data_IF_181066232420
#
_entry.id   IF_181066232420
#
_cell.length_a   1.000
_cell.length_b   1.000
_cell.length_c   1.000
_cell.angle_alpha   90.00
_cell.angle_beta   90.00
_cell.angle_gamma   90.00
#
_symmetry.space_group_name_H-M   'P 1'
#
loop_
_entity.id
_entity.type
_entity.pdbx_description
1 polymer ?
#
# COMPACT_ATOMS: atom_id res chain seq x y z
N UNK A 1 -3.02 18.36 -13.28
CA UNK A 1 -4.40 18.53 -13.18
C UNK A 1 -4.85 19.21 -12.87
N UNK A 2 -5.43 20.73 -13.25
CA UNK A 2 -6.47 21.60 -12.45
C UNK A 2 -7.49 20.68 -12.06
N UNK A 3 -7.95 20.58 -10.64
CA UNK A 3 -8.94 19.93 -10.08
C UNK A 3 -10.24 21.28 -10.76
N UNK A 4 -10.71 21.66 -11.42
CA UNK A 4 -11.63 22.15 -11.64
C UNK A 4 -12.75 21.55 -11.34
N UNK A 5 -13.49 21.96 -9.97
CA UNK A 5 -14.70 21.65 -9.44
C UNK A 5 -16.09 20.76 -9.57
N UNK A 6 -15.40 19.82 -10.16
CA UNK A 6 -16.39 17.98 -9.45
C UNK A 6 -16.24 18.41 -8.40
N UNK A 7 -17.26 19.05 -7.50
CA UNK A 7 -17.49 18.58 -6.18
C UNK A 7 -16.96 16.64 -5.87
N UNK A 8 -15.93 17.23 -5.19
CA UNK A 8 -15.36 15.23 -4.55
C UNK A 8 -16.97 14.71 -4.11
N UNK A 9 -18.04 15.65 -3.11
CA UNK A 9 -19.46 15.10 -3.58
C UNK A 9 -20.05 14.43 -4.67
N UNK A 10 -19.36 13.71 -5.65
CA UNK A 10 -20.02 13.75 -6.59
C UNK A 10 -19.51 12.72 -7.30
N UNK A 11 -18.04 12.32 -6.93
CA UNK A 11 -16.81 11.38 -7.41
C UNK A 11 -17.76 9.85 -6.63
N UNK A 12 -18.27 8.91 -7.31
CA UNK A 12 -19.04 7.63 -6.95
C UNK A 12 -17.90 6.59 -7.26
N UNK A 13 -18.68 5.33 -6.06
CA UNK A 13 -17.78 3.99 -6.62
C UNK A 13 -18.13 3.95 -7.93
N UNK A 14 -19.48 4.35 -8.61
CA UNK A 14 -20.16 3.92 -10.05
C UNK A 14 -19.69 4.77 -10.84
N UNK A 15 -18.84 6.23 -10.69
CA UNK A 15 -19.05 7.21 -11.41
C UNK A 15 -17.60 6.82 -12.29
N UNK A 16 -16.77 5.74 -11.66
CA UNK A 16 -15.44 5.21 -13.06
C UNK A 16 -15.90 3.34 -12.39
N UNK A 17 -14.87 2.47 -13.90
CA UNK A 17 -15.23 1.35 -13.07
C UNK A 17 -13.99 0.96 -12.72
N UNK A 18 -14.03 1.62 -11.31
CA UNK A 18 -12.17 0.81 -10.17
C UNK A 18 -12.68 -0.55 -10.14
N UNK A 19 -14.12 -0.92 -10.57
CA UNK A 19 -14.68 -2.45 -9.46
C UNK A 19 -14.48 -2.42 -8.44
N UNK A 20 -14.32 -1.11 -7.47
CA UNK A 20 -15.25 -0.95 -6.50
C UNK A 20 -16.76 -1.52 -5.94
N UNK A 21 -17.13 -1.85 -5.13
CA UNK A 21 -18.31 -2.12 -4.45
C UNK A 21 -19.54 -0.37 -4.38
N UNK A 22 -20.27 -0.88 -4.68
CA UNK A 22 -21.28 0.65 -4.11
C UNK A 22 -20.89 1.07 -2.75
N UNK A 23 -20.58 2.38 -2.92
CA UNK A 23 -20.54 2.96 -1.41
C UNK A 23 -21.85 3.83 -1.01
N UNK A 24 -22.18 3.42 0.63
CA UNK A 24 -23.22 4.98 0.59
C UNK A 24 -22.73 6.20 0.82
N UNK A 25 -21.30 6.66 0.77
CA UNK A 25 -20.69 7.90 0.27
C UNK A 25 -20.24 8.26 -0.40
N UNK A 26 -19.81 9.33 -1.06
CA UNK A 26 -18.68 9.55 -2.25
C UNK A 26 -17.82 9.09 -1.85
N UNK A 27 -16.77 8.91 -2.49
CA UNK A 27 -15.25 8.99 -2.46
C UNK A 27 -14.72 10.06 -2.40
N UNK A 28 -13.66 9.89 -1.38
CA UNK A 28 -12.85 11.15 -0.83
C UNK A 28 -14.35 12.00 0.35
N UNK A 29 -15.20 11.57 0.92
CA UNK A 29 -16.06 12.55 1.34
C UNK A 29 -15.48 13.15 2.92
N UNK A 30 -14.37 12.17 3.39
CA UNK A 30 -13.65 12.28 4.04
C UNK A 30 -12.49 13.16 4.41
N UNK A 31 -12.55 13.79 3.25
CA UNK A 31 -11.45 15.13 2.80
C UNK A 31 -12.65 15.97 2.84
N UNK A 32 -13.63 16.19 2.10
CA UNK A 32 -14.90 17.40 2.34
C UNK A 32 -14.10 18.41 3.42
N UNK A 33 -14.34 18.74 4.62
CA UNK A 33 -14.21 19.72 5.74
C UNK A 33 -12.50 20.45 5.23
N UNK A 34 -11.82 19.66 4.50
CA UNK A 34 -10.56 20.29 4.60
C UNK A 34 -10.33 20.77 3.13
N UNK A 35 -10.84 20.28 2.16
CA UNK A 35 -10.69 20.89 0.82
C UNK A 35 -10.89 22.60 0.90
N UNK A 36 -10.16 23.39 0.22
CA UNK A 36 -9.82 24.63 -0.08
C UNK A 36 -11.03 25.43 -1.15
N UNK A 37 -11.12 26.63 -1.01
CA UNK A 37 -11.89 27.21 -2.17
C UNK A 37 -11.23 26.96 -3.65
N UNK A 38 -9.66 26.88 -3.15
CA UNK A 38 -9.11 26.63 -4.64
C UNK A 38 -8.66 25.00 -4.81
N UNK A 39 -9.25 24.45 -4.16
CA UNK A 39 -9.01 23.00 -4.47
C UNK A 39 -7.99 22.38 -3.40
N UNK A 40 -7.65 20.77 -3.27
CA UNK A 40 -6.82 20.55 -2.31
C UNK A 40 -7.19 20.42 -0.93
N UNK A 41 -5.79 19.76 -0.12
CA UNK A 41 -6.05 20.09 1.04
C UNK A 41 -4.58 20.99 1.51
N UNK A 42 -4.95 21.61 2.54
CA UNK A 42 -3.90 22.44 2.66
C UNK A 42 -2.09 21.34 3.25
N UNK A 43 -1.57 21.90 3.02
CA UNK A 43 0.14 21.22 3.02
C UNK A 43 0.15 20.66 2.39
N UNK A 44 -0.48 19.99 1.20
CA UNK A 44 -0.09 18.92 0.27
C UNK A 44 0.64 19.30 -0.35
N UNK A 45 1.68 18.57 -0.92
CA UNK A 45 2.42 18.84 -2.21
C UNK A 45 2.55 17.46 -2.95
N UNK A 46 2.76 17.93 -4.40
CA UNK A 46 2.69 17.08 -4.87
C UNK A 46 3.80 15.26 -4.86
N UNK A 47 5.18 16.55 -4.54
CA UNK A 47 6.41 15.31 -4.40
C UNK A 47 6.27 14.31 -3.42
N UNK A 48 4.45 14.63 -2.13
CA UNK A 48 4.41 13.25 -1.69
C UNK A 48 3.69 12.27 -2.02
N UNK A 49 3.16 12.28 -3.40
CA UNK A 49 2.96 11.56 -4.03
C UNK A 49 3.72 9.97 -4.34
N UNK A 50 5.10 10.52 -5.18
CA UNK A 50 5.99 9.79 -5.80
C UNK A 50 7.13 9.76 -5.40
N UNK A 51 7.73 10.90 -4.65
CA UNK A 51 8.96 11.52 -4.79
C UNK A 51 9.83 10.47 -3.54
N UNK A 52 10.93 10.24 -2.46
CA UNK A 52 11.46 9.69 -1.73
C UNK A 52 11.17 8.52 -1.96
N UNK A 53 11.26 7.71 -2.42
CA UNK A 53 10.42 5.98 -2.29
C UNK A 53 11.02 5.61 -1.42
N UNK A 54 12.75 5.60 -1.16
CA UNK A 54 14.04 5.03 -0.12
C UNK A 54 14.15 6.33 1.11
N UNK A 55 13.03 6.96 1.62
CA UNK A 55 13.33 7.85 2.78
C UNK A 55 13.73 7.28 4.20
N UNK A 56 14.97 7.12 4.31
CA UNK A 56 15.88 7.28 5.25
C UNK A 56 15.11 8.04 6.65
N UNK A 57 15.11 6.75 7.32
CA UNK A 57 14.23 7.41 9.24
C UNK A 57 14.77 8.62 9.41
N UNK A 58 16.16 9.23 9.64
CA UNK A 58 16.91 10.24 9.65
C UNK A 58 16.50 11.15 9.36
N UNK A 59 16.19 11.35 7.91
CA UNK A 59 15.40 11.85 6.83
C UNK A 59 14.45 13.26 8.02
N UNK A 60 14.92 14.35 8.41
CA UNK A 60 13.83 15.65 8.51
C UNK A 60 13.16 15.89 7.25
N UNK A 61 11.56 15.28 7.55
CA UNK A 61 10.90 15.78 6.63
C UNK A 61 9.22 16.41 7.16
N UNK A 62 9.29 17.64 7.90
CA UNK A 62 8.81 18.27 8.44
C UNK A 62 7.60 18.42 7.86
N UNK A 63 7.17 18.99 6.46
CA UNK A 63 6.16 19.66 5.58
C UNK A 63 5.52 17.83 5.39
N UNK A 64 6.06 16.95 5.52
CA UNK A 64 5.63 15.46 5.19
C UNK A 64 4.48 15.24 6.64
N UNK A 65 5.47 15.53 7.78
CA UNK A 65 5.46 15.19 9.31
C UNK A 65 4.10 15.71 9.21
N UNK A 66 3.99 17.35 9.10
CA UNK A 66 2.67 18.43 8.89
C UNK A 66 1.80 17.84 8.40
N UNK A 67 1.94 17.89 7.35
CA UNK A 67 0.33 17.12 6.19
C UNK A 67 0.15 16.39 7.19
N UNK A 68 0.48 14.82 7.23
CA UNK A 68 -0.25 13.79 8.17
C UNK A 68 -0.44 14.20 9.26
N UNK A 69 0.05 14.84 10.15
CA UNK A 69 -0.61 15.15 11.47
C UNK A 69 -1.54 16.35 11.40
N UNK A 70 -1.82 16.58 10.56
CA UNK A 70 -3.04 17.85 9.85
C UNK A 70 -4.55 16.72 9.46
N UNK A 71 -4.25 16.10 8.87
CA UNK A 71 -4.70 14.82 8.70
C UNK A 71 -5.70 14.06 9.46
N UNK A 72 -4.59 13.54 10.67
CA UNK A 72 -4.97 13.33 11.92
C UNK A 72 -5.70 13.84 12.48
N UNK A 73 -5.38 15.41 12.73
CA UNK A 73 -6.27 16.01 13.25
C UNK A 73 -7.55 16.24 13.35
N UNK A 74 -8.13 16.47 12.23
CA UNK A 74 -9.10 16.21 10.96
C UNK A 74 -9.96 15.25 11.44
N UNK A 75 -9.49 14.06 11.34
CA UNK A 75 -10.03 12.93 11.60
C UNK A 75 -10.56 12.87 13.15
N UNK A 76 -9.62 13.06 14.52
CA UNK A 76 -9.85 13.42 15.77
C UNK A 76 -11.00 14.31 15.58
N UNK A 77 -11.08 15.81 15.42
CA UNK A 77 -12.21 16.95 15.81
C UNK A 77 -13.49 16.55 15.16
N UNK A 78 -13.17 15.28 13.79
CA UNK A 78 -14.63 14.42 13.68
C UNK A 78 -14.89 13.63 14.55
N UNK A 79 -14.56 13.01 15.50
CA UNK A 79 -14.39 11.52 16.50
C UNK A 79 -14.40 10.75 15.68
N UNK A 80 -13.43 10.75 14.56
CA UNK A 80 -12.90 9.39 14.06
C UNK A 80 -11.67 9.12 14.05
N UNK A 81 -11.21 7.98 13.61
CA UNK A 81 -10.31 7.85 13.67
C UNK A 81 -9.47 7.93 12.24
N UNK A 82 -8.12 8.11 12.28
CA UNK A 82 -7.49 8.34 10.81
C UNK A 82 -6.92 7.20 10.41
N UNK A 83 -7.10 7.02 9.38
CA UNK A 83 -6.50 5.42 8.19
C UNK A 83 -5.88 6.15 7.17
N UNK A 84 -4.54 6.18 7.43
CA UNK A 84 -4.13 6.21 5.73
C UNK A 84 -3.36 4.57 4.84
N UNK A 85 -3.88 4.85 3.43
CA UNK A 85 -3.65 4.11 2.96
C UNK A 85 -2.69 4.50 1.65
N UNK A 86 -1.10 3.58 1.70
CA UNK A 86 -0.33 4.47 0.64
C UNK A 86 -0.21 2.78 -0.32
N UNK A 87 -0.43 3.42 -1.52
CA UNK A 87 -0.07 2.49 -2.54
C UNK A 87 1.47 2.20 -2.77
N UNK A 88 1.76 3.44 -2.92
CA UNK A 88 3.57 4.10 -3.09
C UNK A 88 4.59 4.23 -2.53
N UNK A 89 3.82 4.09 -1.15
CA UNK A 89 4.73 4.82 -0.58
C UNK A 89 5.75 4.09 0.68
N UNK A 90 5.43 2.58 0.21
CA UNK A 90 6.28 1.59 1.48
C UNK A 90 7.80 2.01 1.21
N UNK A 91 8.08 2.05 0.78
CA UNK A 91 9.71 2.59 0.81
C UNK A 91 10.11 3.64 1.80
N UNK A 92 8.90 4.28 2.43
CA UNK A 92 9.06 5.13 3.34
C UNK A 92 8.48 4.80 4.82
N UNK A 93 8.02 3.47 4.79
CA UNK A 93 7.40 2.81 5.62
C UNK A 93 8.55 3.31 7.18
N UNK A 94 10.30 2.62 6.81
CA UNK A 94 10.83 2.77 8.12
C UNK A 94 10.79 4.45 8.76
N UNK A 95 10.54 5.31 8.12
CA UNK A 95 9.98 7.01 8.88
C UNK A 95 8.89 6.94 8.82
N UNK A 96 8.06 6.29 8.60
CA UNK A 96 6.88 6.42 9.15
C UNK A 96 6.52 5.80 10.71
N UNK A 97 7.04 4.43 10.50
CA UNK A 97 7.28 4.44 11.99
C UNK A 97 8.09 4.74 12.98
N UNK A 98 9.07 5.42 12.95
CA UNK A 98 10.05 6.09 13.69
C UNK A 98 9.35 7.25 13.86
N UNK A 99 8.70 8.14 12.92
CA UNK A 99 7.98 9.52 12.99
C UNK A 99 6.20 9.47 13.39
N UNK A 100 5.45 8.45 13.73
CA UNK A 100 4.43 8.13 13.86
C UNK A 100 4.37 6.87 14.93
N UNK A 101 5.27 6.90 15.87
CA UNK A 101 5.26 5.30 16.78
C UNK A 101 4.05 5.15 17.24
N UNK A 102 3.20 5.63 17.97
CA UNK A 102 1.61 5.45 18.03
C UNK A 102 0.56 4.93 17.13
N UNK A 103 1.24 5.17 15.67
CA UNK A 103 0.39 4.41 15.05
C UNK A 103 0.61 3.25 15.26
N UNK A 104 -0.35 2.73 14.13
CA UNK A 104 -0.43 0.82 13.97
C UNK A 104 0.00 0.83 12.36
N UNK A 105 1.13 0.29 11.96
CA UNK A 105 1.64 0.36 10.69
C UNK A 105 1.63 -1.02 10.47
N UNK A 106 0.47 -1.71 9.12
CA UNK A 106 0.14 -2.86 8.47
C UNK A 106 1.13 -2.67 6.76
N UNK A 107 1.57 -3.31 6.92
CA UNK A 107 2.25 -3.80 5.36
C UNK A 107 1.00 -4.92 4.87
N UNK A 108 0.53 -4.30 3.59
CA UNK A 108 -0.67 -4.69 2.62
C UNK A 108 0.58 -5.50 1.53
N UNK A 109 0.16 -7.13 1.71
CA UNK A 109 0.61 -7.71 0.48
C UNK A 109 0.02 -8.20 -0.78
N UNK A 110 0.60 -8.63 -2.08
CA UNK A 110 -0.45 -9.39 -2.94
C UNK A 110 0.73 -9.84 -3.84
N UNK A 111 0.81 -11.15 -4.40
CA UNK A 111 1.64 -11.49 -5.45
C UNK A 111 1.45 -10.36 -6.29
N UNK A 112 2.79 -10.44 -7.51
CA UNK A 112 3.22 -9.89 -7.87
C UNK A 112 2.21 -10.07 -9.53
N UNK A 113 2.46 -10.62 -9.88
CA UNK A 113 1.30 -11.51 -10.84
C UNK A 113 0.56 -11.42 -10.76
N UNK A 114 -0.32 -11.68 -9.99
CA UNK A 114 -1.71 -10.74 -9.87
C UNK A 114 -2.32 -9.58 -9.48
N UNK A 115 -0.96 -9.06 -8.72
CA UNK A 115 -1.14 -7.02 -9.44
C UNK A 115 -0.69 -6.42 -10.86
N UNK A 116 0.00 -7.54 -11.86
CA UNK A 116 -0.13 -6.80 -12.58
C UNK A 116 -1.30 -7.58 -13.70
N UNK A 117 -1.43 -8.40 -13.53
CA UNK A 117 -2.81 -9.01 -14.24
C UNK A 117 -3.72 -7.86 -14.22
N UNK A 118 -4.19 -7.30 -12.76
CA UNK A 118 -4.89 -6.33 -12.67
C UNK A 118 -4.56 -5.14 -13.10
N UNK A 119 -3.34 -4.71 -12.80
CA UNK A 119 -2.88 -3.13 -13.87
C UNK A 119 -3.29 -3.46 -15.03
N UNK A 120 -2.87 -4.54 -16.13
CA UNK A 120 -3.23 -5.09 -17.39
C UNK A 120 -4.52 -4.71 -17.69
N UNK A 121 -5.41 -5.70 -17.32
CA UNK A 121 -6.66 -5.56 -17.53
C UNK A 121 -7.35 -4.17 -17.22
N UNK A 122 -7.06 -3.14 -16.26
CA UNK A 122 -7.30 -1.58 -15.88
C UNK A 122 -6.66 -0.89 -17.31
N UNK A 123 -5.56 -1.34 -17.93
CA UNK A 123 -5.01 -0.49 -18.77
C UNK A 123 -6.25 -0.85 -20.22
N UNK A 124 -5.83 -2.64 -20.59
CA UNK A 124 -6.77 -2.88 -21.47
C UNK A 124 -8.19 -2.63 -22.14
N UNK A 125 -8.93 -3.18 -20.86
CA UNK A 125 -10.12 -3.62 -20.65
C UNK A 125 -11.02 -1.54 -20.52
N UNK A 126 -10.22 -1.18 -19.65
CA UNK A 126 -10.54 0.57 -18.88
C UNK A 126 -10.07 1.75 -19.34
N UNK A 127 -9.07 1.32 -20.84
CA UNK A 127 -8.40 2.49 -20.94
C UNK A 127 -7.73 3.21 -20.19
N UNK A 128 -7.07 2.40 -18.49
CA UNK A 128 -6.46 2.85 -17.77
C UNK A 128 -5.07 3.00 -17.59
N UNK A 129 -3.91 3.89 -18.02
CA UNK A 129 -2.72 3.32 -18.41
C UNK A 129 -2.08 3.59 -16.70
N UNK A 130 -2.84 4.16 -16.25
CA UNK A 130 -2.07 4.96 -14.52
C UNK A 130 -1.49 3.91 -13.85
N UNK A 131 -1.89 2.65 -13.57
CA UNK A 131 -1.08 1.86 -12.91
C UNK A 131 0.25 1.13 -13.74
N UNK A 132 0.59 1.59 -15.20
CA UNK A 132 1.59 1.11 -15.83
C UNK A 132 2.37 2.24 -16.12
N UNK A 133 2.19 3.36 -16.24
CA UNK A 133 2.84 4.63 -15.85
C UNK A 133 3.29 4.41 -14.45
N UNK A 134 2.75 4.62 -12.67
CA UNK A 134 2.75 4.70 -12.21
C UNK A 134 4.60 4.60 -11.71
N UNK A 135 4.56 3.00 -12.02
CA UNK A 135 6.06 2.21 -11.49
C UNK A 135 7.23 3.25 -12.16
N UNK A 136 7.24 3.63 -13.36
CA UNK A 136 7.90 4.34 -14.38
C UNK A 136 8.44 5.51 -13.55
N UNK A 137 7.47 6.59 -13.57
CA UNK A 137 7.31 7.87 -12.84
C UNK A 137 8.36 7.62 -11.16
N UNK A 138 7.59 6.59 -10.33
CA UNK A 138 8.44 6.27 -8.69
C UNK A 138 9.80 6.11 -8.96
N UNK A 139 10.00 5.30 -10.07
CA UNK A 139 11.61 4.84 -10.01
C UNK A 139 12.25 5.71 -10.86
N UNK A 140 11.61 6.47 -12.25
CA UNK A 140 12.40 7.20 -12.30
C UNK A 140 12.69 8.68 -11.70
N UNK A 141 11.83 8.98 -10.83
CA UNK A 141 11.42 9.74 -9.70
C UNK A 141 12.84 9.79 -8.74
N UNK A 142 13.40 8.82 -8.87
CA UNK A 142 14.10 8.10 -7.62
C UNK A 142 15.75 7.66 -8.17
N UNK A 143 15.87 7.75 -9.51
CA UNK A 143 17.05 7.67 -10.15
C UNK A 143 18.46 7.92 -9.85
N UNK A 144 18.49 8.79 -8.37
CA UNK A 144 19.87 8.95 -7.87
C UNK A 144 19.61 8.32 -6.94
N UNK A 145 18.90 7.08 -6.02
CA UNK A 145 18.70 6.53 -4.93
C UNK A 145 19.72 5.66 -5.31
N UNK A 146 20.92 5.05 -4.84
CA UNK A 146 21.59 3.81 -5.31
C UNK A 146 21.12 2.38 -5.55
N UNK A 147 19.93 1.87 -4.17
CA UNK A 147 19.10 0.80 -4.57
C UNK A 147 18.05 0.81 -5.65
N UNK A 148 17.81 2.08 -6.36
CA UNK A 148 16.93 1.85 -7.08
C UNK A 148 17.52 1.54 -8.44
N UNK A 149 18.61 2.06 -8.87
CA UNK A 149 19.51 2.27 -9.76
C UNK A 149 20.08 0.24 -10.06
N UNK A 150 20.55 -0.44 -8.69
CA UNK A 150 21.03 -1.04 -8.80
C UNK A 150 19.34 -2.18 -9.52
N UNK A 151 18.36 -2.07 -8.70
CA UNK A 151 17.05 -2.47 -9.33
C UNK A 151 16.59 -2.64 -10.48
N UNK A 152 16.88 -1.32 -11.32
CA UNK A 152 17.03 -0.94 -12.54
C UNK A 152 17.51 -1.80 -13.21
N UNK A 153 18.79 -2.14 -13.21
CA UNK A 153 20.22 -2.68 -13.80
C UNK A 153 19.78 -4.51 -13.32
N UNK A 154 19.48 -5.03 -12.32
CA UNK A 154 19.33 -6.50 -12.27
C UNK A 154 17.98 -6.78 -12.88
N UNK A 155 16.70 -5.64 -13.02
CA UNK A 155 15.75 -6.46 -13.78
C UNK A 155 15.78 -6.12 -15.46
N UNK A 156 16.88 -4.87 -15.37
CA UNK A 156 17.13 -4.76 -17.40
C UNK A 156 15.78 -3.96 -17.26
N UNK A 157 15.81 -2.76 -16.21
CA UNK A 157 14.96 -1.47 -16.95
C UNK A 157 15.41 -0.78 -17.81
N UNK A 158 14.50 0.18 -18.35
CA UNK A 158 15.05 1.19 -19.49
C UNK A 158 14.82 2.37 -18.78
N UNK A 159 16.78 2.86 -18.74
CA UNK A 159 16.42 4.14 -17.76
C UNK A 159 16.55 5.75 -18.26
N UNK A 160 16.01 5.17 -19.65
CA UNK A 160 15.89 6.46 -21.04
C UNK A 160 14.60 6.28 -20.55
N UNK A 161 13.25 5.47 -20.51
CA UNK A 161 12.03 5.90 -20.26
C UNK A 161 11.90 5.93 -19.07
N UNK A 162 12.53 5.15 -18.05
CA UNK A 162 12.35 6.10 -16.75
C UNK A 162 12.67 7.73 -16.39
N UNK A 163 13.66 7.81 -16.86
CA UNK A 163 13.80 9.49 -17.12
C UNK A 163 12.82 10.22 -17.47
N UNK A 164 12.59 10.04 -18.86
CA UNK A 164 11.41 10.71 -19.85
C UNK A 164 10.41 11.09 -19.11
N UNK A 165 9.29 9.65 -18.17
CA UNK A 165 8.30 9.58 -18.30
C UNK A 165 8.04 9.99 -16.65
N UNK A 166 9.10 9.75 -15.49
CA UNK A 166 9.50 10.60 -15.02
C UNK A 166 9.31 12.29 -14.59
N UNK A 167 9.47 12.79 -15.82
CA UNK A 167 9.69 14.19 -15.94
C UNK A 167 8.58 15.20 -16.32
N UNK A 168 7.51 13.81 -16.94
CA UNK A 168 6.26 14.49 -17.75
C UNK A 168 5.31 14.70 -16.42
N UNK A 169 4.36 15.30 -17.05
CA UNK A 169 2.74 15.23 -16.34
C UNK A 169 1.87 13.91 -16.32
N UNK A 170 1.20 13.37 -15.35
CA UNK A 170 0.79 12.27 -15.19
C UNK A 170 -0.26 11.96 -16.81
N UNK A 171 -0.49 13.36 -17.45
CA UNK A 171 -1.69 12.87 -18.81
C UNK A 171 -0.61 12.20 -19.99
N UNK A 172 0.12 13.09 -20.04
CA UNK A 172 1.71 13.04 -20.46
C UNK A 172 2.03 11.26 -20.60
N UNK A 173 2.47 11.01 -19.09
CA UNK A 173 2.94 9.74 -19.04
C UNK A 173 2.10 8.53 -19.40
N UNK A 174 1.14 8.76 -19.17
CA UNK A 174 -0.24 8.34 -18.99
C UNK A 174 -0.36 7.79 -20.85
N UNK A 175 0.46 8.96 -21.58
CA UNK A 175 -0.20 8.72 -22.68
C UNK A 175 1.42 7.86 -23.45
N UNK A 176 2.48 8.55 -23.17
CA UNK A 176 3.45 7.95 -23.35
C UNK A 176 3.75 6.59 -22.99
N UNK A 177 3.18 6.14 -22.17
CA UNK A 177 3.84 4.39 -21.22
C UNK A 177 2.76 3.57 -22.34
N UNK A 178 1.87 3.97 -23.42
CA UNK A 178 1.25 3.25 -24.22
C UNK A 178 1.64 2.89 -25.25
N UNK A 179 3.14 3.21 -26.06
CA UNK A 179 3.97 2.59 -27.00
C UNK A 179 5.08 1.71 -26.18
N UNK A 180 5.11 1.84 -24.97
CA UNK A 180 6.13 0.59 -24.22
C UNK A 180 6.17 -0.62 -24.56
N UNK A 181 7.13 -1.79 -24.94
CA UNK A 181 6.45 -3.15 -24.50
C UNK A 181 6.06 -3.70 -23.19
N UNK A 182 5.17 -4.36 -23.06
CA UNK A 182 4.45 -5.04 -21.72
C UNK A 182 5.76 -5.93 -21.02
N UNK A 183 6.60 -6.00 -21.75
CA UNK A 183 7.87 -6.73 -20.71
C UNK A 183 8.23 -6.16 -20.25
N UNK A 184 8.90 -4.48 -21.00
CA UNK A 184 9.68 -3.97 -20.15
C UNK A 184 9.02 -3.42 -19.30
N UNK A 185 7.79 -2.98 -18.97
CA UNK A 185 6.79 -2.67 -18.35
C UNK A 185 6.30 -3.21 -17.15
N UNK A 186 6.35 -4.77 -17.47
CA UNK A 186 6.53 -5.94 -16.47
C UNK A 186 7.94 -5.80 -15.47
N UNK A 187 8.68 -5.71 -16.33
CA UNK A 187 10.19 -5.52 -15.58
C UNK A 187 10.19 -4.16 -14.48
N UNK A 188 9.76 -3.31 -15.11
CA UNK A 188 9.60 -2.04 -14.32
C UNK A 188 8.74 -2.19 -13.15
N UNK A 189 7.44 -3.00 -13.19
CA UNK A 189 6.65 -2.96 -12.12
C UNK A 189 7.11 -3.91 -11.00
N UNK A 190 8.23 -5.48 -10.98
CA UNK A 190 8.46 -5.74 -10.80
C UNK A 190 9.99 -4.73 -9.86
N UNK A 191 10.41 -4.07 -10.11
CA UNK A 191 11.66 -3.41 -9.60
C UNK A 191 10.85 -2.78 -8.44
N UNK A 192 10.05 -1.97 -8.83
CA UNK A 192 8.91 -1.18 -7.80
C UNK A 192 8.64 -2.18 -6.92
N UNK A 193 8.07 -3.14 -7.48
CA UNK A 193 7.37 -4.24 -6.06
C UNK A 193 8.25 -4.63 -5.22
N UNK A 194 9.56 -5.21 -5.34
CA UNK A 194 10.27 -5.73 -5.05
C UNK A 194 11.35 -4.57 -4.11
N UNK A 195 11.94 -3.47 -4.58
CA UNK A 195 11.90 -2.43 -3.75
C UNK A 195 10.99 -1.82 -2.17
N UNK A 196 9.42 -1.78 -2.95
CA UNK A 196 8.61 -1.85 -2.40
C UNK A 196 8.39 -2.64 -0.15
N UNK A 197 8.90 -4.52 -1.32
CA UNK A 197 8.78 -5.25 -0.16
C UNK A 197 9.46 -5.31 0.92
N UNK A 198 10.94 -4.84 0.11
CA UNK A 198 12.05 -4.93 1.21
C UNK A 198 12.07 -3.66 2.13
N UNK A 199 11.01 -2.94 2.31
CA UNK A 199 10.77 -1.84 3.66
C UNK A 199 9.81 -3.09 4.49
N UNK A 200 9.61 -4.26 4.82
CA UNK A 200 9.13 -4.96 5.66
C UNK A 200 10.23 -5.41 6.75
N UNK A 201 9.67 -4.79 7.90
CA UNK A 201 10.40 -5.23 8.83
C UNK A 201 9.48 -5.50 9.84
N UNK A 202 10.17 -6.31 10.95
CA UNK A 202 9.93 -6.61 12.35
C UNK A 202 9.31 -5.56 13.27
N UNK A 203 9.15 -4.24 12.81
CA UNK A 203 8.77 -3.09 13.41
C UNK A 203 7.34 -2.72 13.10
N UNK A 204 7.31 -3.85 12.17
CA UNK A 204 5.70 -3.63 11.20
C UNK A 204 4.84 -4.28 12.55
N UNK A 205 3.16 -3.45 12.93
CA UNK A 205 2.40 -4.05 13.47
C UNK A 205 1.73 -5.15 13.34
N UNK A 206 1.83 -5.71 11.81
CA UNK A 206 0.99 -6.90 10.67
C UNK A 206 1.56 -6.53 9.51
N UNK A 207 1.48 -8.20 8.89
CA UNK A 207 1.27 -8.16 7.46
C UNK A 207 0.13 -9.25 7.46
N UNK A 208 -0.68 -7.88 6.60
CA UNK A 208 -2.16 -8.12 5.59
C UNK A 208 -1.84 -8.88 4.20
N UNK A 209 -1.92 -9.90 4.09
CA UNK A 209 -1.32 -10.68 2.83
C UNK A 209 -3.06 -11.21 1.89
N UNK A 210 -2.95 -10.22 0.73
CA UNK A 210 -4.57 -10.18 0.31
C UNK A 210 -4.52 -11.02 -0.58
N UNK A 211 -3.81 -12.08 -0.69
CA UNK A 211 -3.65 -13.73 -1.25
C UNK A 211 -4.38 -14.43 -0.36
N UNK A 212 -4.01 -14.13 0.68
CA UNK A 212 -4.32 -15.39 2.08
C UNK A 212 -6.17 -14.88 2.02
N UNK A 213 -6.26 -13.86 2.21
CA UNK A 213 -7.83 -13.10 2.89
C UNK A 213 -8.63 -13.31 2.06
N UNK A 214 -8.25 -13.51 0.44
CA UNK A 214 -8.92 -14.32 -0.46
C UNK A 214 -9.27 -15.58 -0.93
N UNK A 215 -8.82 -16.64 -0.28
CA UNK A 215 -8.65 -18.00 -0.39
C UNK A 215 -9.00 -18.44 1.36
N UNK A 216 -8.89 -17.67 2.70
CA UNK A 216 -9.18 -18.20 3.99
C UNK A 216 -10.24 -17.48 4.68
N UNK A 217 -11.58 -17.42 5.01
CA UNK A 217 -12.32 -16.57 6.04
C UNK A 217 -11.26 -16.63 6.92
N UNK A 218 -11.02 -17.67 7.56
CA UNK A 218 -10.09 -18.15 9.12
C UNK A 218 -9.31 -17.40 8.93
N UNK A 219 -8.09 -17.09 8.00
CA UNK A 219 -7.28 -15.61 8.09
C UNK A 219 -7.97 -14.27 8.01
N UNK A 220 -9.18 -14.36 7.17
CA UNK A 220 -9.58 -13.11 7.24
C UNK A 220 -10.18 -12.76 8.58
N UNK A 221 -10.94 -13.75 9.51
CA UNK A 221 -11.34 -13.33 10.77
C UNK A 221 -9.93 -13.64 11.22
N UNK A 222 -8.79 -13.82 11.86
CA UNK A 222 -8.01 -13.66 12.35
C UNK A 222 -7.10 -12.28 12.19
N UNK A 223 -6.81 -11.86 11.14
CA UNK A 223 -6.29 -10.39 10.86
C UNK A 223 -7.52 -9.30 11.06
N UNK A 224 -8.92 -9.72 11.60
CA UNK A 224 -9.60 -8.69 11.72
C UNK A 224 -9.73 -8.74 13.44
N UNK A 225 -9.58 -10.25 14.07
CA UNK A 225 -9.02 -9.86 15.53
C UNK A 225 -7.72 -9.08 16.12
N UNK A 226 -6.83 -8.97 15.17
CA UNK A 226 -5.39 -8.57 15.54
C UNK A 226 -5.57 -7.22 15.06
N UNK A 227 -6.36 -6.77 13.85
CA UNK A 227 -6.56 -4.84 13.49
C UNK A 227 -7.56 -4.45 15.33
N UNK A 228 -8.44 -5.13 15.73
CA UNK A 228 -9.10 -4.80 16.46
C UNK A 228 -8.00 -4.74 18.07
N UNK A 229 -6.87 -5.39 17.83
CA UNK A 229 -6.04 -5.50 19.05
C UNK A 229 -5.30 -4.35 18.92
N UNK A 230 -4.56 -4.16 17.96
CA UNK A 230 -3.81 -3.18 17.56
C UNK A 230 -4.08 -2.00 17.65
N UNK A 231 -5.15 -1.36 16.98
CA UNK A 231 -5.84 -0.40 16.36
C UNK A 231 -7.38 0.20 17.16
N UNK A 232 -8.01 -0.57 17.40
CA UNK A 232 -9.30 -0.88 17.99
C UNK A 232 -10.00 -0.75 17.03
N UNK A 233 -9.66 -0.93 15.86
CA UNK A 233 -11.01 -1.01 14.60
C UNK A 233 -10.89 -2.54 14.15
N UNK A 234 -12.06 -2.45 13.84
CA UNK A 234 -12.36 -4.58 13.16
C UNK A 234 -12.86 -3.86 12.23
N UNK A 235 -11.77 -4.19 10.82
CA UNK A 235 -12.53 -4.56 9.65
C UNK A 235 -13.10 -5.56 9.38
N UNK A 236 -13.86 -5.84 8.14
CA UNK A 236 -14.27 -6.73 7.76
C UNK A 236 -14.08 -7.29 6.66
N UNK A 237 -13.86 -8.57 6.00
CA UNK A 237 -12.88 -9.04 4.94
C UNK A 237 -13.95 -10.05 4.83
N UNK A 238 -15.38 -10.39 5.28
CA UNK A 238 -15.70 -11.20 4.74
C UNK A 238 -16.19 -11.17 3.05
N UNK A 239 -16.06 -9.55 2.17
CA UNK A 239 -16.39 -9.77 0.80
C UNK A 239 -15.03 -9.87 -0.13
N UNK A 240 -13.95 -10.31 1.00
CA UNK A 240 -12.82 -10.93 0.12
C UNK A 240 -13.06 -11.45 -1.26
N UNK A 241 -12.88 -11.68 -2.28
CA UNK A 241 -12.81 -12.53 -3.43
C UNK A 241 -11.64 -12.97 -4.35
N UNK A 242 -11.43 -14.33 -4.63
CA UNK A 242 -10.29 -14.35 -4.96
C UNK A 242 -10.52 -13.52 -6.24
N UNK A 243 -9.19 -13.46 -6.90
CA UNK A 243 -9.05 -13.14 -8.32
C UNK A 243 -9.35 -14.14 -9.70
N UNK A 244 -10.65 -13.75 -10.11
CA UNK A 244 -11.21 -14.44 -11.17
C UNK A 244 -10.45 -15.01 -11.96
N UNK A 245 -10.59 -16.97 -12.15
CA UNK A 245 -9.71 -17.41 -13.02
C UNK A 245 -9.44 -16.76 -14.54
N UNK A 246 -9.68 -15.87 -15.40
CA UNK A 246 -9.87 -15.58 -16.52
C UNK A 246 -8.32 -14.85 -16.07
N UNK A 247 -7.68 -14.94 -15.06
CA UNK A 247 -5.71 -14.80 -15.16
C UNK A 247 -4.85 -15.94 -15.38
N UNK A 248 -5.73 -16.96 -15.79
CA UNK A 248 -4.72 -17.99 -16.13
C UNK A 248 -4.61 -17.31 -17.58
N UNK A 249 -2.66 -17.98 -17.29
CA UNK A 249 -2.35 -18.33 -18.66
C UNK A 249 -2.81 -19.62 -19.22
N UNK A 250 -3.42 -19.49 -20.37
CA UNK A 250 -3.81 -20.58 -21.83
C UNK A 250 -2.53 -20.77 -22.62
N UNK A 251 -2.08 -22.30 -22.33
CA UNK A 251 -0.78 -22.75 -22.84
C UNK A 251 -0.16 -22.01 -24.39
N UNK A 252 0.81 -21.26 -24.46
CA UNK A 252 1.12 -21.01 -25.93
C UNK A 252 0.83 -19.82 -26.28
N UNK A 253 -0.06 -18.88 -25.25
CA UNK A 253 -0.53 -17.40 -25.09
C UNK A 253 0.30 -16.71 -24.36
N UNK A 254 0.44 -15.16 -24.76
CA UNK A 254 1.57 -14.23 -23.83
C UNK A 254 0.31 -14.13 -22.79
N UNK A 255 0.78 -14.00 -21.57
CA UNK A 255 0.35 -13.84 -20.62
C UNK A 255 0.25 -12.22 -19.97
N UNK A 256 -0.54 -11.72 -20.88
CA UNK A 256 -1.33 -10.35 -20.15
C UNK A 256 -0.16 -9.55 -21.09
N UNK A 257 -0.04 -9.85 -22.41
CA UNK A 257 1.23 -9.13 -23.32
C UNK A 257 2.66 -9.62 -23.30
N UNK A 258 3.15 -10.34 -22.23
CA UNK A 258 4.07 -10.47 -21.71
C UNK A 258 4.78 -12.03 -22.08
N UNK A 259 5.47 -12.44 -22.79
CA UNK A 259 6.11 -13.86 -23.30
C UNK A 259 5.92 -14.48 -21.56
N UNK A 260 5.67 -15.73 -21.41
CA UNK A 260 6.15 -16.46 -20.14
C UNK A 260 7.15 -16.21 -19.29
N UNK A 261 8.45 -17.36 -20.08
CA UNK A 261 9.66 -17.27 -20.26
C UNK A 261 10.37 -15.80 -19.76
N UNK A 262 9.78 -14.80 -20.23
CA UNK A 262 10.22 -13.59 -20.25
C UNK A 262 9.83 -13.36 -18.57
N UNK A 263 8.35 -13.36 -18.31
CA UNK A 263 7.86 -12.88 -17.16
C UNK A 263 8.63 -14.21 -15.85
N UNK A 264 8.58 -15.38 -16.40
CA UNK A 264 9.53 -15.75 -15.09
C UNK A 264 11.35 -15.18 -14.71
N UNK A 265 11.52 -15.32 -15.85
CA UNK A 265 13.09 -14.84 -16.09
C UNK A 265 13.62 -13.45 -15.13
N UNK A 266 12.30 -12.56 -15.75
CA UNK A 266 11.77 -11.22 -14.99
C UNK A 266 11.96 -11.58 -12.91
N UNK A 267 11.10 -12.70 -13.27
CA UNK A 267 10.66 -12.66 -11.44
C UNK A 267 11.37 -13.50 -10.70
N UNK A 268 12.34 -14.26 -11.25
CA UNK A 268 14.10 -15.00 -11.23
C UNK A 268 15.28 -13.28 -10.66
N UNK A 269 15.00 -12.60 -11.94
CA UNK A 269 16.16 -12.02 -11.35
C UNK A 269 15.62 -10.86 -9.93
N UNK A 270 14.76 -10.38 -10.28
CA UNK A 270 13.85 -10.37 -8.96
C UNK A 270 14.07 -10.80 -7.45
N UNK A 271 13.98 -11.84 -7.52
CA UNK A 271 14.62 -12.43 -6.46
C UNK A 271 15.72 -12.93 -5.81
N UNK A 272 16.83 -12.91 -7.27
CA UNK A 272 18.10 -12.62 -6.76
C UNK A 272 18.60 -11.22 -6.71
N UNK A 273 18.02 -10.24 -7.26
CA UNK A 273 18.44 -9.26 -6.73
C UNK A 273 18.27 -8.71 -5.02
N UNK A 274 16.22 -9.42 -4.60
CA UNK A 274 16.26 -9.22 -3.48
C UNK A 274 17.05 -10.19 -2.22
N UNK A 275 17.72 -11.45 -2.71
CA UNK A 275 18.63 -12.04 -1.83
C UNK A 275 20.01 -11.45 -1.77
N UNK A 276 20.33 -10.47 -2.54
CA UNK A 276 21.39 -10.04 -2.79
C UNK A 276 21.50 -8.55 -1.82
N UNK A 277 20.42 -7.97 -1.99
CA UNK A 277 20.07 -6.73 -0.83
C UNK A 277 19.33 -6.65 -0.06
N UNK A 278 19.21 -7.75 0.74
CA UNK A 278 18.26 -8.27 1.84
C UNK A 278 19.22 -9.24 2.76
N UNK A 279 19.97 -10.07 2.02
CA UNK A 279 20.76 -11.02 3.04
C UNK A 279 20.24 -11.56 4.19
N UNK A 280 21.37 -11.73 5.07
CA UNK A 280 20.93 -11.91 6.42
C UNK A 280 20.28 -10.94 7.22
N UNK A 281 20.31 -9.52 6.59
CA UNK A 281 20.14 -8.48 7.41
C UNK A 281 18.76 -8.21 7.47
N UNK A 282 18.15 -8.54 6.82
CA UNK A 282 16.28 -8.78 6.59
C UNK A 282 15.52 -9.95 6.34
N UNK A 283 16.14 -10.70 7.22
CA UNK A 283 15.48 -12.63 6.81
C UNK A 283 13.93 -12.03 6.23
N UNK A 284 13.11 -11.32 7.15
CA UNK A 284 11.89 -11.66 6.95
C UNK A 284 10.95 -11.06 5.68
N UNK A 285 11.72 -9.80 5.20
CA UNK A 285 11.73 -9.33 4.09
C UNK A 285 12.04 -10.16 3.19
N UNK A 286 13.05 -10.76 2.73
CA UNK A 286 13.12 -11.86 2.07
C UNK A 286 12.71 -12.95 1.58
N UNK A 287 12.08 -13.25 3.07
CA UNK A 287 11.63 -14.40 3.03
C UNK A 287 9.77 -14.22 1.96
N UNK A 288 9.33 -13.65 2.41
CA UNK A 288 8.04 -12.53 1.56
C UNK A 288 8.77 -12.44 0.27
N UNK A 289 9.71 -12.14 -0.06
CA UNK A 289 9.41 -11.26 -1.34
C UNK A 289 9.88 -12.95 -2.37
N UNK A 290 10.43 -13.77 -1.61
CA UNK A 290 10.73 -15.33 -2.11
C UNK A 290 9.63 -15.87 -2.79
N UNK A 291 8.47 -16.08 -1.30
CA UNK A 291 7.10 -16.68 -0.99
C UNK A 291 6.77 -16.13 -2.36
N UNK A 292 6.00 -14.54 -2.36
CA UNK A 292 5.46 -14.05 -3.34
C UNK A 292 5.79 -14.19 -4.53
N UNK A 293 7.10 -14.49 -5.17
CA UNK A 293 7.60 -14.31 -6.69
C UNK A 293 7.59 -16.04 -6.48
N UNK A 294 7.68 -17.11 -5.89
CA UNK A 294 7.37 -18.52 -5.84
C UNK A 294 5.94 -18.38 -6.47
N UNK A 295 5.03 -17.63 -5.59
CA UNK A 295 3.89 -17.98 -6.30
C UNK A 295 3.29 -17.12 -7.50
N UNK A 296 4.29 -16.40 -7.78
CA UNK A 296 4.03 -15.39 -8.99
C UNK A 296 4.26 -16.97 -10.00
N UNK A 297 6.00 -17.12 -9.93
CA UNK A 297 5.95 -18.68 -11.10
C UNK A 297 5.34 -19.54 -10.98
N UNK A 298 4.66 -19.96 -9.93
CA UNK A 298 4.05 -21.25 -9.90
C UNK A 298 2.46 -20.73 -10.70
N UNK A 299 1.72 -19.01 -10.83
CA UNK A 299 0.79 -19.02 -11.67
C UNK A 299 0.91 -19.16 -12.90
N UNK A 300 2.55 -18.54 -13.53
CA UNK A 300 2.94 -18.37 -14.94
C UNK A 300 3.01 -19.64 -15.51
N UNK A 301 3.68 -20.74 -14.51
CA UNK A 301 4.07 -22.64 -15.02
C UNK A 301 2.75 -22.92 -15.19
N UNK A 302 1.53 -23.25 -14.20
CA UNK A 302 0.40 -24.19 -14.09
C UNK A 302 -0.83 -23.23 -14.82
N UNK A 303 -0.74 -22.27 -14.83
CA UNK A 303 -2.22 -21.61 -15.88
C UNK A 303 -3.29 -21.31 -14.84
N UNK A 304 -3.19 -21.51 -13.25
CA UNK A 304 -4.11 -21.90 -12.65
C UNK A 304 -4.04 -20.76 -11.29
N UNK A 305 -5.26 -20.94 -10.19
CA UNK A 305 -5.07 -20.27 -8.82
C UNK A 305 -3.98 -20.66 -8.34
N UNK A 306 -2.77 -20.11 -7.79
CA UNK A 306 -1.44 -20.98 -7.12
C UNK A 306 -2.07 -21.07 -5.51
N UNK A 307 -2.21 -22.69 -5.80
CA UNK A 307 -3.22 -23.33 -5.10
C UNK A 307 -2.25 -23.94 -4.20
N UNK A 308 -0.87 -23.78 -3.58
CA UNK A 308 0.29 -24.36 -2.96
C UNK A 308 0.98 -23.28 -2.73
N UNK A 309 0.98 -23.62 -1.04
CA UNK A 309 2.14 -22.94 -0.41
C UNK A 309 3.37 -23.54 -0.73
N UNK A 310 4.35 -23.69 -0.90
CA UNK A 310 5.31 -24.23 -1.64
C UNK A 310 5.83 -25.12 -0.24
N UNK A 311 5.81 -26.40 -0.38
CA UNK A 311 6.46 -27.57 0.37
C UNK A 311 7.45 -27.44 0.71
N UNK A 312 8.13 -27.05 1.44
CA UNK A 312 9.60 -26.81 1.69
C UNK A 312 10.56 -25.24 1.49
N UNK A 313 9.56 -24.90 2.13
CA UNK A 313 10.17 -22.53 1.78
C UNK A 313 10.54 -22.25 3.21
N UNK A 314 10.85 -22.82 4.42
CA UNK A 314 11.22 -21.81 5.75
C UNK A 314 11.70 -23.41 6.01
N UNK A 315 13.31 -23.55 6.08
CA UNK A 315 13.71 -24.73 6.83
C UNK A 315 15.50 -24.00 7.18
N UNK A 316 15.53 -23.32 8.38
CA UNK A 316 17.13 -23.05 9.04
C UNK A 316 17.36 -22.25 9.78
N UNK A 317 17.42 -22.26 11.03
CA UNK A 317 17.47 -20.98 12.11
C UNK A 317 16.94 -19.65 11.93
N UNK A 318 16.40 -19.74 13.46
CA UNK A 318 16.10 -20.56 14.43
C UNK A 318 14.52 -20.88 14.61
N UNK A 319 14.25 -21.53 15.67
CA UNK A 319 13.18 -22.21 16.64
C UNK A 319 11.77 -21.53 15.78
N UNK A 320 11.01 -22.04 15.28
CA UNK A 320 9.80 -22.11 15.09
C UNK A 320 8.89 -23.28 13.79
N UNK A 321 8.64 -24.65 14.34
CA UNK A 321 8.30 -25.78 13.97
C UNK A 321 7.66 -26.02 12.73
N UNK A 322 7.79 -27.46 12.47
CA UNK A 322 7.59 -28.14 11.29
C UNK A 322 6.72 -28.69 11.55
N UNK A 323 5.59 -28.16 10.89
CA UNK A 323 3.99 -28.90 10.25
C UNK A 323 3.64 -27.78 9.66
N UNK A 324 2.40 -28.74 8.32
CA UNK A 324 1.79 -27.88 7.59
C UNK A 324 0.62 -27.11 8.13
N UNK A 325 0.70 -26.59 9.42
CA UNK A 325 0.50 -24.99 10.72
C UNK A 325 0.99 -24.02 10.59
N UNK A 326 1.96 -23.63 9.64
CA UNK A 326 2.33 -22.40 9.42
C UNK A 326 1.89 -20.69 9.23
N UNK A 327 0.60 -21.09 8.91
CA UNK A 327 -0.55 -19.77 9.47
C UNK A 327 -0.26 -19.23 10.70
N UNK A 328 -0.10 -20.14 11.50
CA UNK A 328 -0.17 -19.90 13.07
C UNK A 328 1.45 -19.32 13.50
N UNK A 329 2.53 -20.12 12.93
CA UNK A 329 3.64 -19.21 13.22
C UNK A 329 4.07 -17.71 12.67
N UNK A 330 2.89 -17.57 11.75
CA UNK A 330 3.47 -15.91 11.14
C UNK A 330 2.46 -15.06 11.64
N UNK A 331 1.49 -15.46 12.65
CA UNK A 331 0.69 -14.89 13.50
C UNK A 331 0.92 -14.51 14.97
N UNK A 332 2.18 -15.68 15.49
CA UNK A 332 2.28 -15.21 17.31
C UNK A 332 3.66 -14.19 17.11
N UNK A 333 3.38 -12.84 16.40
CA UNK A 333 4.43 -12.13 17.14
C UNK A 333 4.38 -11.71 18.81
N UNK A 334 4.26 -12.74 19.42
CA UNK A 334 4.02 -12.43 21.43
C UNK A 334 5.16 -11.76 21.41
N UNK A 335 5.25 -10.26 21.74
CA UNK A 335 5.87 -8.90 22.53
C UNK A 335 4.82 -8.93 23.85
N UNK A 336 4.83 -8.69 25.26
CA UNK A 336 4.00 -8.27 25.88
C UNK A 336 3.88 -6.98 25.48
N UNK A 337 2.54 -6.46 25.42
CA UNK A 337 2.14 -4.76 24.64
C UNK A 337 2.32 -4.65 26.12
N UNK A 338 3.07 -3.66 26.11
CA UNK A 338 2.61 -2.01 26.94
C UNK A 338 1.50 -1.73 26.75
N UNK A 339 0.23 -1.38 27.26
CA UNK A 339 -1.17 -0.72 27.56
C UNK A 339 -1.24 0.45 26.70
N UNK A 340 -1.16 0.74 25.66
CA UNK A 340 -1.21 2.01 24.47
C UNK A 340 -3.01 2.40 24.82
N UNK A 341 -2.95 3.09 25.80
CA UNK A 341 -3.93 4.01 26.31
C UNK A 341 -4.87 3.73 25.85
N UNK A 342 -6.40 2.44 25.86
CA UNK A 342 -8.07 2.52 25.43
C UNK A 342 -8.34 2.75 26.78
N UNK A 343 -8.81 3.67 27.68
CA UNK A 343 -10.01 4.13 28.40
C UNK A 343 -10.20 5.65 28.16
N UNK A 344 -11.15 5.53 27.45
CA UNK A 344 -12.12 6.32 27.38
C UNK A 344 -13.09 5.88 28.40
N UNK A 345 -13.02 5.28 30.25
CA UNK A 345 -14.16 4.87 30.33
C UNK A 345 -14.90 6.36 31.18
N UNK A 346 -15.97 6.71 31.00
CA UNK A 346 -16.98 7.38 31.40
C UNK A 346 -17.00 7.26 33.07
N UNK A 347 -17.20 8.59 33.60
CA UNK A 347 -17.73 8.34 34.86
C UNK A 347 -16.75 8.98 35.57
N UNK A 348 -17.07 10.16 36.58
CA UNK A 348 -16.90 10.50 37.42
C UNK A 348 -18.15 11.78 37.63
N UNK A 349 -19.00 11.00 38.21
CA UNK A 349 -20.13 11.85 39.05
C UNK A 349 -19.88 11.83 40.83
N UNK A 350 -19.66 13.12 41.06
CA UNK A 350 -19.84 13.25 42.31
C UNK A 350 -20.21 15.08 42.21
N UNK A 351 -21.36 15.45 42.80
CA UNK A 351 -22.58 16.18 42.93
C UNK A 351 -21.70 17.33 44.27
N UNK A 352 -21.29 18.54 44.42
CA UNK A 352 -21.94 19.31 44.98
C UNK A 352 -20.75 20.63 45.29
N UNK A 353 -20.95 21.47 45.21
CA UNK A 353 -22.42 22.42 45.59
C UNK A 353 -22.07 23.94 45.70
N UNK A 354 -22.74 24.89 44.88
CA UNK A 354 -23.27 26.15 45.10
C UNK A 354 -22.19 27.73 45.13
N UNK A 355 -23.08 28.54 44.66
CA UNK A 355 -22.32 29.68 44.55
C UNK A 355 -21.18 30.27 43.62
N UNK A 356 -21.64 31.64 42.85
CA UNK A 356 -22.30 32.53 42.65
C UNK A 356 -21.76 32.94 41.88
N UNK A 357 -23.12 34.34 40.44
CA UNK A 357 -22.97 35.46 40.28
C UNK A 357 -21.84 35.78 39.05
N UNK A 358 -22.63 36.04 38.11
CA UNK A 358 -22.06 37.29 37.57
C UNK A 358 -21.78 37.32 36.73
N UNK A 359 -22.60 37.85 34.85
CA UNK A 359 -22.24 38.88 33.89
C UNK A 359 -21.92 38.38 32.55
N UNK A 360 -23.33 39.11 32.31
CA UNK A 360 -23.33 39.88 30.73
C UNK A 360 -22.62 39.06 29.84
N UNK A 361 -23.17 39.04 28.70
CA UNK A 361 -23.59 38.99 27.28
C UNK A 361 -22.95 40.67 26.60
N UNK A 362 -21.70 40.18 25.54
CA UNK A 362 -21.61 41.17 24.49
C UNK A 362 -21.88 40.54 23.37
N UNK A 363 -23.35 40.89 22.59
CA UNK A 363 -23.18 41.25 20.91
C UNK A 363 -22.61 42.45 20.54
N UNK A 364 -21.70 41.97 19.73
CA UNK A 364 -21.77 42.92 18.45
C UNK A 364 -20.36 42.18 17.39
N UNK A 365 -21.94 42.15 15.85
CA UNK A 365 -22.55 43.09 15.37
C UNK A 365 -21.46 43.00 13.78
N UNK A 366 -22.07 42.14 12.99
CA UNK A 366 -21.65 41.74 11.44
C UNK A 366 -21.31 43.52 10.95
N UNK A 367 -20.32 43.79 10.21
CA UNK A 367 -20.58 44.32 8.56
C UNK A 367 -19.68 44.15 7.44
N UNK A 368 -20.09 43.88 6.29
CA UNK A 368 -19.31 43.45 5.04
C UNK A 368 -18.11 42.13 5.07
#
# INVERSE_FOLDING_TARGET
MAWKEEPLAKIRTGSWESGHPAMAVPYFSEFLPMVRPEGGVEGFQPCFELDRFDLDPETEAPELAAYLQSLIQAAKMEGRAAVFKFCRSMGRMPWMIKHFPEACHIAVLRNPASQWSSYWKQYWNQKNPWFIAAPYRVLGGNLSVPKVQRAICALRCDEGSLAALASQTEAEANESVKALSPALSYRTHLAHWVLSQMSISKDLDGLLDSDLLALSGAYGAHASAHFAERSGLRPDFSSTEPLQAAEVATPGQDWMGVDRREAIDANLAAAAFAESELGEGNRLALSVVQSKLGLANQKLWLGGPSFLVPPGGIGAHGEWCSDPLSLQALLQLDRPVPPKLTRMESVVETTMGLAGRGARAFRLKRNL
#
